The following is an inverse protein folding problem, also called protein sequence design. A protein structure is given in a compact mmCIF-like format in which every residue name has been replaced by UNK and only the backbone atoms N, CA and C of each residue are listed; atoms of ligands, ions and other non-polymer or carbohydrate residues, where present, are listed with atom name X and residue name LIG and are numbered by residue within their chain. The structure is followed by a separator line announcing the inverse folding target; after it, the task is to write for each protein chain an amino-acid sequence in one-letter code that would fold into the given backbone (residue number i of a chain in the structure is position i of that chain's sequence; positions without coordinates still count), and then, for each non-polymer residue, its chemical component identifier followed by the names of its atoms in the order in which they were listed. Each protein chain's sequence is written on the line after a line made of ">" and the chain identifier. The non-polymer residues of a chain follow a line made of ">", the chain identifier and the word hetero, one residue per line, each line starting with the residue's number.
data_IF_215231280871
#
_entry.id   IF_215231280871
#
_cell.length_a   1.000
_cell.length_b   1.000
_cell.length_c   1.000
_cell.angle_alpha   90.00
_cell.angle_beta   90.00
_cell.angle_gamma   90.00
#
_symmetry.space_group_name_H-M   'P 1'
#
loop_
_entity.id
_entity.type
_entity.pdbx_description
1 polymer ?
#
# COMPACT_ATOMS: atom_id res chain seq x y z
N UNK A 1 5.16 13.42 -0.15
CA UNK A 1 5.41 13.23 -1.44
C UNK A 1 4.95 14.00 -2.05
N UNK A 2 5.20 14.17 -3.22
CA UNK A 2 4.34 15.21 -4.79
C UNK A 2 3.26 15.01 -4.65
N UNK A 3 1.92 15.37 -5.15
CA UNK A 3 0.52 15.02 -5.99
C UNK A 3 1.10 15.43 -7.24
N UNK A 4 0.54 14.17 -8.22
CA UNK A 4 0.82 13.76 -9.59
C UNK A 4 2.20 13.36 -9.72
N UNK A 5 3.19 12.97 -8.83
CA UNK A 5 4.11 12.38 -9.52
C UNK A 5 3.90 10.98 -9.22
N UNK A 6 4.93 10.06 -10.53
CA UNK A 6 5.04 8.75 -10.48
C UNK A 6 5.98 7.94 -8.86
N UNK A 7 5.88 7.40 -8.58
CA UNK A 7 7.01 6.95 -7.79
C UNK A 7 6.94 5.24 -7.72
N UNK A 8 8.26 4.30 -7.18
CA UNK A 8 8.32 3.11 -6.91
C UNK A 8 8.57 3.12 -5.55
N UNK A 9 7.92 2.20 -5.23
CA UNK A 9 7.72 1.70 -3.33
C UNK A 9 8.52 0.63 -3.13
N UNK A 10 10.10 0.60 -2.73
CA UNK A 10 10.26 -0.76 -3.06
C UNK A 10 10.52 -0.90 -1.28
N UNK A 11 11.06 -2.60 -1.01
CA UNK A 11 10.75 -3.23 0.32
C UNK A 11 9.51 -2.57 1.29
N UNK A 12 8.42 -2.37 0.34
CA UNK A 12 7.14 -1.73 1.52
C UNK A 12 6.70 -3.00 2.11
N UNK A 13 6.12 -2.51 3.19
CA UNK A 13 5.04 -3.49 3.64
C UNK A 13 3.53 -3.29 3.72
N UNK A 14 2.77 -4.00 4.03
CA UNK A 14 1.17 -4.00 4.46
C UNK A 14 1.29 -3.97 5.96
N UNK A 15 0.71 -2.52 6.62
CA UNK A 15 0.63 -1.84 8.02
C UNK A 15 -1.02 -2.17 8.21
N UNK A 16 -1.11 -3.24 9.41
CA UNK A 16 -2.82 -3.30 9.19
C UNK A 16 -3.00 -1.92 10.43
N UNK A 17 -4.08 -1.30 10.15
CA UNK A 17 -4.54 -0.05 11.08
C UNK A 17 -5.80 -0.13 11.13
N UNK A 18 -6.51 -0.53 12.46
CA UNK A 18 -8.11 -0.47 12.81
C UNK A 18 -8.86 -0.85 11.83
N UNK A 19 -8.30 -2.36 11.64
CA UNK A 19 -8.82 -3.27 10.49
C UNK A 19 -8.66 -3.25 9.34
N UNK A 20 -8.26 -1.96 8.98
CA UNK A 20 -7.93 -1.64 7.35
C UNK A 20 -6.06 -1.74 7.12
N UNK A 21 -5.86 -1.98 5.63
CA UNK A 21 -4.76 -2.29 5.22
C UNK A 21 -4.02 -0.89 4.96
N UNK A 22 -2.75 -0.25 5.10
CA UNK A 22 -2.43 0.66 4.37
C UNK A 22 -0.51 0.43 3.72
N UNK A 23 -0.22 0.70 3.07
CA UNK A 23 1.17 0.36 2.37
C UNK A 23 1.70 1.72 3.26
N UNK A 24 2.90 0.81 3.52
CA UNK A 24 3.82 2.42 4.62
C UNK A 24 5.46 1.47 3.87
N UNK A 25 6.53 2.17 4.28
CA UNK A 25 8.10 2.01 3.77
C UNK A 25 8.56 2.73 5.13
N UNK A 26 9.71 1.20 5.82
CA UNK A 26 10.10 1.72 6.90
C UNK A 26 11.29 1.84 6.71
N UNK A 27 12.38 2.25 7.31
CA UNK A 27 13.68 2.55 7.68
C UNK A 27 14.69 1.36 6.81
N UNK A 28 14.22 0.55 6.10
CA UNK A 28 14.64 -0.27 5.30
C UNK A 28 14.46 -0.52 3.69
N UNK A 29 13.48 0.12 3.85
CA UNK A 29 12.44 0.68 2.01
C UNK A 29 13.19 1.72 1.82
N UNK A 30 12.56 1.86 0.40
CA UNK A 30 13.06 3.08 -0.36
C UNK A 30 11.86 3.67 -1.37
N UNK A 31 11.98 4.59 -1.36
CA UNK A 31 10.95 5.74 -2.35
C UNK A 31 11.76 6.12 -3.63
N UNK A 32 11.90 5.82 -4.90
CA UNK A 32 12.32 6.00 -5.99
C UNK A 32 11.15 7.14 -6.93
N UNK A 33 11.54 8.04 -7.19
CA UNK A 33 10.88 9.01 -8.30
C UNK A 33 11.33 7.67 -9.29
N UNK A 34 10.12 8.17 -10.19
CA UNK A 34 10.04 7.40 -12.02
C UNK A 34 9.59 8.45 -12.86
N UNK A 35 9.73 7.84 -13.90
CA UNK A 35 9.19 8.37 -15.03
C UNK A 35 7.49 8.07 -15.28
N UNK A 36 6.32 9.17 -15.48
CA UNK A 36 4.84 8.94 -15.24
C UNK A 36 4.52 7.40 -15.63
N UNK A 37 3.75 7.08 -15.09
CA UNK A 37 3.14 5.64 -15.25
C UNK A 37 2.31 5.86 -16.44
N UNK A 38 2.45 4.79 -17.33
CA UNK A 38 1.74 4.76 -18.44
C UNK A 38 0.08 4.06 -18.21
N UNK A 39 -0.07 3.19 -16.97
CA UNK A 39 -1.26 3.38 -16.60
C UNK A 39 -2.62 4.35 -15.86
N UNK A 40 -3.59 4.30 -15.85
CA UNK A 40 -4.74 4.96 -15.05
C UNK A 40 -5.00 4.50 -13.58
N UNK A 41 -5.09 5.20 -12.95
CA UNK A 41 -5.27 4.23 -11.32
C UNK A 41 -6.47 4.68 -11.26
N UNK A 42 -7.04 3.18 -10.70
CA UNK A 42 -8.54 2.84 -10.41
C UNK A 42 -8.86 3.71 -9.25
N UNK A 43 -8.96 4.99 -9.15
CA UNK A 43 -9.15 5.76 -7.55
C UNK A 43 -10.34 5.01 -7.33
N UNK A 44 -11.52 4.40 -7.85
CA UNK A 44 -12.57 3.61 -7.55
C UNK A 44 -12.38 2.52 -6.48
N UNK A 45 -11.35 1.71 -6.22
CA UNK A 45 -10.80 0.39 -5.67
C UNK A 45 -9.97 0.50 -4.33
N UNK A 46 -10.13 1.52 -3.28
CA UNK A 46 -9.86 1.72 -2.66
C UNK A 46 -9.50 1.12 -1.55
N UNK A 47 -8.43 0.03 -1.33
CA UNK A 47 -8.25 -1.12 -0.73
C UNK A 47 -7.94 -0.47 1.19
N UNK A 48 -7.55 0.58 1.07
CA UNK A 48 -7.24 1.12 2.43
C UNK A 48 -8.53 1.89 3.46
N UNK A 49 -9.72 1.62 2.27
CA UNK A 49 -10.96 1.96 3.03
C UNK A 49 -11.74 0.50 3.16
N UNK A 50 -11.36 -0.75 2.88
CA UNK A 50 -11.79 -2.26 3.41
C UNK A 50 -11.30 -2.91 4.09
N UNK A 51 -12.48 -3.06 5.57
CA UNK A 51 -11.82 -3.64 6.77
C UNK A 51 -12.25 -5.04 6.31
N UNK A 52 -10.61 -5.62 7.26
CA UNK A 52 -10.52 -6.74 7.16
C UNK A 52 -10.35 -7.39 8.79
N UNK A 53 -10.93 -8.70 9.30
CA UNK A 53 -10.96 -8.92 10.49
C UNK A 53 -9.66 -10.06 10.47
N UNK A 54 -9.13 -10.34 11.50
CA UNK A 54 -8.03 -11.53 11.81
C UNK A 54 -8.63 -12.58 11.89
N UNK A 55 -8.33 -13.55 10.67
CA UNK A 55 -9.23 -14.59 11.02
C UNK A 55 -7.96 -15.88 11.88
N UNK A 56 -8.46 -16.29 12.57
CA UNK A 56 -7.72 -17.67 13.43
C UNK A 56 -7.69 -18.72 12.20
N UNK A 57 -6.64 -19.01 11.93
CA UNK A 57 -6.77 -20.55 11.27
C UNK A 57 -6.82 -21.46 12.08
N UNK A 58 -7.63 -22.28 12.56
CA UNK A 58 -8.06 -23.66 13.89
C UNK A 58 -6.86 -24.66 12.86
N UNK A 59 -5.52 -24.89 13.19
CA UNK A 59 -5.05 -26.18 13.09
C UNK A 59 -3.76 -26.01 11.93
N UNK A 60 -2.49 -25.49 12.64
CA UNK A 60 -1.12 -25.70 12.41
C UNK A 60 -0.39 -26.80 13.43
#
# INVERSE_FOLDING_TARGET
>A
MKEGVTVILRNAKIDMFKGSMRLAVDKWGRIEATEPASFVVKESNNLSLVEYELVQVEGQ
#
